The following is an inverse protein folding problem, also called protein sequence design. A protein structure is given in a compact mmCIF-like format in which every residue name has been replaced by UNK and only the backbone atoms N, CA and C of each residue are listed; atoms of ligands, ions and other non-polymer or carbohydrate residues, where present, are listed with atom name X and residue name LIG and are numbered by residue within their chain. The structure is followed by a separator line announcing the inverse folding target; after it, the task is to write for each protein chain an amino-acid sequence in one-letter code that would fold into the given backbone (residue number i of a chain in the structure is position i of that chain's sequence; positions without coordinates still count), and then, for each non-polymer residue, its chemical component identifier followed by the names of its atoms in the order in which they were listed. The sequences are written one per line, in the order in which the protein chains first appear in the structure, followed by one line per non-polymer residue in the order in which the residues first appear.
data_IF_270836269167
#
_entry.id   IF_270836269167
#
_cell.length_a   1.000
_cell.length_b   1.000
_cell.length_c   1.000
_cell.angle_alpha   90.00
_cell.angle_beta   90.00
_cell.angle_gamma   90.00
#
_symmetry.space_group_name_H-M   'P 1'
#
loop_
_entity.id
_entity.type
_entity.pdbx_description
1 polymer ?
#
# COMPACT_ATOMS: atom_id res chain seq x y z
N UNK A 1 18.49 -14.04 -7.75
CA UNK A 1 17.43 -14.67 -8.76
C UNK A 1 17.40 -15.96 -8.67
N UNK A 2 16.27 -16.73 -8.07
CA UNK A 2 16.65 -18.52 -7.40
C UNK A 2 15.38 -18.96 -8.96
N UNK A 3 15.60 -19.98 -9.84
CA UNK A 3 14.78 -20.60 -10.63
C UNK A 3 14.21 -21.88 -9.79
N UNK A 4 13.06 -21.90 -9.66
CA UNK A 4 11.61 -22.83 -8.91
C UNK A 4 10.81 -23.97 -10.13
N UNK A 5 11.86 -24.85 -10.83
CA UNK A 5 11.00 -25.67 -11.85
C UNK A 5 10.16 -26.64 -10.96
N UNK A 6 8.99 -26.15 -11.43
CA UNK A 6 7.47 -27.14 -11.31
C UNK A 6 7.16 -26.81 -9.81
N UNK A 7 7.58 -25.21 -9.28
CA UNK A 7 6.77 -24.93 -7.79
C UNK A 7 6.01 -23.05 -8.47
N UNK A 8 6.42 -23.00 -9.60
CA UNK A 8 5.79 -21.81 -10.37
C UNK A 8 5.28 -22.29 -11.58
N UNK A 9 4.23 -21.49 -12.45
CA UNK A 9 3.88 -21.54 -14.00
C UNK A 9 5.11 -20.67 -14.69
N UNK A 10 5.17 -21.08 -15.77
CA UNK A 10 6.28 -20.45 -16.71
C UNK A 10 6.26 -18.67 -16.91
N UNK A 11 5.11 -18.21 -16.22
CA UNK A 11 5.04 -16.71 -16.44
C UNK A 11 4.52 -16.03 -14.97
N UNK A 12 4.95 -16.62 -13.93
CA UNK A 12 4.83 -16.32 -12.55
C UNK A 12 6.19 -16.27 -11.90
N UNK A 13 5.99 -15.02 -11.27
CA UNK A 13 7.73 -15.00 -10.53
C UNK A 13 7.12 -14.67 -8.88
N UNK A 14 8.07 -14.74 -7.84
CA UNK A 14 7.32 -13.82 -6.56
C UNK A 14 8.93 -13.11 -6.21
N UNK A 15 8.65 -11.60 -5.64
CA UNK A 15 9.70 -10.53 -5.60
C UNK A 15 9.47 -10.05 -4.06
N UNK A 16 11.08 -10.73 -3.58
CA UNK A 16 10.92 -10.04 -1.85
C UNK A 16 11.87 -8.86 -1.85
N UNK A 17 11.63 -8.31 -1.28
CA UNK A 17 12.28 -7.28 -1.14
C UNK A 17 12.69 -6.74 0.79
N UNK A 18 13.81 -5.94 0.48
CA UNK A 18 14.39 -5.97 2.39
C UNK A 18 14.95 -4.98 2.53
N UNK A 19 14.59 -3.94 3.67
CA UNK A 19 14.82 -2.67 4.19
C UNK A 19 15.35 -2.78 5.40
N UNK A 20 16.65 -1.41 5.55
CA UNK A 20 17.11 -1.50 6.73
C UNK A 20 16.54 0.57 7.47
N UNK A 21 16.56 0.42 8.14
CA UNK A 21 16.30 1.87 9.29
C UNK A 21 17.28 1.66 10.37
N UNK A 22 17.34 3.23 10.96
CA UNK A 22 17.65 3.46 12.11
C UNK A 22 16.88 4.30 12.79
N UNK A 23 16.52 4.27 14.24
CA UNK A 23 16.17 5.65 15.04
C UNK A 23 16.74 5.13 16.28
N UNK A 24 16.69 6.52 16.58
CA UNK A 24 17.18 6.35 18.68
C UNK A 24 16.43 6.12 19.49
N UNK A 25 16.45 5.36 20.62
CA UNK A 25 15.50 4.30 21.33
C UNK A 25 14.41 4.96 21.92
N UNK A 26 14.25 6.52 22.16
CA UNK A 26 13.49 7.34 22.66
C UNK A 26 12.52 8.05 21.32
N UNK A 27 13.08 7.61 20.10
CA UNK A 27 12.08 8.10 18.65
C UNK A 27 11.57 7.01 18.67
N UNK A 28 11.53 6.14 19.07
CA UNK A 28 10.72 4.82 18.52
C UNK A 28 9.27 4.88 19.04
N UNK A 29 8.53 5.22 17.66
CA UNK A 29 6.63 5.52 17.78
C UNK A 29 6.24 3.99 17.77
N UNK A 30 5.47 3.39 19.19
CA UNK A 30 4.93 2.02 19.35
C UNK A 30 3.64 2.47 19.48
N UNK A 31 2.87 3.46 18.84
CA UNK A 31 1.70 3.78 19.47
C UNK A 31 1.04 4.01 20.79
N UNK A 32 1.99 4.00 21.85
CA UNK A 32 1.80 4.22 23.13
C UNK A 32 1.08 5.50 23.88
N UNK A 33 1.69 6.76 22.62
CA UNK A 33 1.46 7.66 22.81
C UNK A 33 0.38 8.69 22.39
N UNK A 34 -0.59 8.12 21.86
CA UNK A 34 -1.68 7.96 21.37
C UNK A 34 -2.84 8.84 22.79
N UNK A 35 -3.93 9.18 22.50
CA UNK A 35 -4.88 9.17 23.36
C UNK A 35 -5.97 10.44 22.34
N UNK A 36 -6.81 9.91 23.36
CA UNK A 36 -8.28 10.48 23.47
C UNK A 36 -7.83 12.24 23.00
N UNK A 37 -8.40 13.17 21.93
CA UNK A 37 -8.34 14.07 21.73
C UNK A 37 -7.12 14.29 20.17
N UNK A 38 -6.76 13.08 19.55
CA UNK A 38 -5.73 13.14 18.97
C UNK A 38 -6.00 13.07 17.29
N UNK A 39 -5.86 14.18 16.59
CA UNK A 39 -6.26 13.69 15.50
C UNK A 39 -5.47 12.99 14.18
N UNK A 40 -6.72 12.29 13.62
CA UNK A 40 -6.19 11.62 12.38
C UNK A 40 -5.68 12.43 11.04
N UNK A 41 -4.47 12.65 10.90
CA UNK A 41 -4.21 13.23 9.62
C UNK A 41 -3.86 12.04 8.69
N UNK A 42 -4.54 11.71 7.05
CA UNK A 42 -4.63 10.90 6.12
C UNK A 42 -3.47 11.26 5.45
N UNK A 43 -2.55 10.63 4.63
CA UNK A 43 -2.38 11.23 2.99
C UNK A 43 -2.39 10.10 2.31
N UNK A 44 -3.02 10.68 0.97
CA UNK A 44 -4.35 10.49 -0.07
C UNK A 44 -3.12 8.84 -0.39
N UNK A 45 -3.76 7.59 -0.72
CA UNK A 45 -3.37 6.80 -2.08
C UNK A 45 -4.35 7.10 -2.97
N UNK A 46 -3.10 7.42 -4.07
CA UNK A 46 -3.57 7.21 -5.34
C UNK A 46 -4.05 6.33 -6.15
N UNK A 47 -3.94 4.62 -5.99
CA UNK A 47 -4.41 3.66 -5.94
C UNK A 47 -4.60 2.84 -5.48
N UNK A 48 -4.74 1.13 -5.89
CA UNK A 48 -4.98 0.64 -4.68
C UNK A 48 -3.61 -0.20 -4.65
N UNK A 49 -2.01 0.09 -4.14
CA UNK A 49 -1.18 -0.11 -3.78
C UNK A 49 -0.20 -1.55 -4.31
N UNK A 50 -0.65 -2.25 -3.15
CA UNK A 50 0.12 -3.87 -3.10
C UNK A 50 -1.14 -4.97 -2.66
N UNK A 51 -2.34 -4.36 -2.56
CA UNK A 51 -3.16 -5.21 -1.71
C UNK A 51 -4.64 -4.53 -2.38
N UNK A 52 -5.47 -5.87 -2.29
CA UNK A 52 -6.58 -6.16 -2.79
C UNK A 52 -7.26 -6.75 -3.96
N UNK A 53 -6.37 -6.87 -4.84
CA UNK A 53 -5.99 -7.44 -6.19
C UNK A 53 -6.38 -8.61 -6.28
N UNK A 54 -6.88 -9.71 -5.33
CA UNK A 54 -7.36 -10.92 -5.78
C UNK A 54 -8.58 -10.54 -5.76
N UNK A 55 -9.35 -9.70 -5.16
CA UNK A 55 -10.62 -9.01 -5.02
C UNK A 55 -10.94 -8.37 -6.46
N UNK A 56 -9.75 -7.42 -6.87
CA UNK A 56 -9.76 -6.91 -7.76
C UNK A 56 -10.08 -7.30 -9.29
N UNK A 57 -8.74 -8.38 -9.92
CA UNK A 57 -9.03 -9.26 -10.50
C UNK A 57 -10.24 -10.13 -11.12
N UNK A 58 -10.78 -10.67 -9.53
CA UNK A 58 -11.83 -11.46 -9.63
C UNK A 58 -13.26 -10.44 -9.75
N UNK A 59 -12.91 -8.90 -9.53
CA UNK A 59 -14.79 -8.53 -10.11
C UNK A 59 -14.85 -8.00 -11.70
N UNK A 60 -13.04 -7.60 -11.93
CA UNK A 60 -13.32 -6.73 -12.92
C UNK A 60 -13.03 -7.80 -14.05
N UNK A 61 -12.44 -9.19 -14.09
CA UNK A 61 -12.72 -10.23 -14.84
C UNK A 61 -13.48 -10.96 -15.13
N UNK A 62 -13.90 -11.74 -13.79
CA UNK A 62 -14.33 -12.75 -13.80
C UNK A 62 -16.21 -12.44 -13.85
N UNK A 63 -16.31 -10.84 -13.11
CA UNK A 63 -17.67 -10.67 -13.23
C UNK A 63 -18.25 -9.83 -13.42
N UNK A 64 -17.11 -8.65 -14.53
CA UNK A 64 -17.99 -7.48 -15.10
C UNK A 64 -17.19 -8.23 -16.50
N UNK A 65 -16.04 -8.57 -16.71
CA UNK A 65 -15.43 -8.92 -17.86
C UNK A 65 -14.69 -7.93 -19.23
N UNK A 66 -14.20 -7.41 -17.98
CA UNK A 66 -13.52 -6.02 -18.84
C UNK A 66 -11.73 -6.24 -18.97
N UNK A 67 -11.75 -5.76 -19.87
CA UNK A 67 -10.46 -6.33 -21.01
C UNK A 67 -9.17 -5.16 -20.58
N UNK A 68 -7.94 -5.21 -20.04
CA UNK A 68 -6.91 -4.53 -19.67
C UNK A 68 -6.14 -3.52 -20.48
N UNK A 69 -7.00 -3.45 -22.30
CA UNK A 69 -6.44 -2.67 -23.26
C UNK A 69 -7.48 -1.42 -23.38
N UNK A 70 -8.79 -1.95 -22.40
CA UNK A 70 -9.83 -1.25 -22.28
C UNK A 70 -9.63 0.47 -21.45
N UNK A 71 -10.27 1.36 -21.56
CA UNK A 71 -10.53 2.28 -20.59
C UNK A 71 -10.70 1.93 -19.38
N UNK A 72 -10.07 2.02 -18.07
CA UNK A 72 -10.45 1.70 -16.60
C UNK A 72 -11.74 2.09 -16.67
N UNK A 73 -12.16 3.23 -16.88
CA UNK A 73 -13.65 3.31 -16.93
C UNK A 73 -14.04 4.69 -18.06
N UNK A 74 -15.56 4.64 -17.97
CA UNK A 74 -16.18 5.48 -18.73
C UNK A 74 -15.48 7.02 -18.33
N UNK A 75 -14.52 7.67 -19.45
CA UNK A 75 -14.11 9.12 -19.93
C UNK A 75 -12.72 9.06 -18.56
N UNK A 76 -11.83 7.73 -18.43
CA UNK A 76 -10.96 7.61 -18.11
C UNK A 76 -9.80 7.81 -19.09
N UNK A 77 -8.72 8.54 -18.44
CA UNK A 77 -7.49 9.21 -19.51
C UNK A 77 -6.90 7.55 -19.69
N UNK A 78 -6.71 6.55 -18.95
CA UNK A 78 -5.54 5.23 -19.11
C UNK A 78 -6.54 4.53 -19.15
N UNK A 79 -5.75 3.19 -19.81
CA UNK A 79 -6.47 1.52 -19.71
C UNK A 79 -6.99 1.21 -18.31
N UNK A 80 -7.04 -0.10 -17.73
CA UNK A 80 -7.67 -0.15 -17.15
C UNK A 80 -6.28 -1.38 -16.26
N UNK A 81 -5.21 -1.73 -17.61
CA UNK A 81 -3.87 -2.21 -17.20
C UNK A 81 -2.96 -0.78 -16.35
N UNK A 82 -3.03 -0.32 -17.04
CA UNK A 82 -2.21 1.52 -16.52
C UNK A 82 -2.78 1.85 -15.02
N UNK A 83 -4.16 1.57 -14.48
CA UNK A 83 -4.56 1.60 -13.55
C UNK A 83 -4.10 0.65 -12.31
N UNK A 84 -4.38 -0.40 -12.92
CA UNK A 84 -4.23 -1.51 -11.81
C UNK A 84 -2.38 -1.83 -11.82
N UNK A 85 -1.57 -1.36 -12.35
CA UNK A 85 -0.25 -1.58 -12.38
C UNK A 85 0.28 -0.31 -11.87
N UNK A 86 -0.68 1.11 -11.51
CA UNK A 86 0.30 2.46 -10.95
C UNK A 86 1.19 2.28 -9.87
N UNK A 87 2.46 2.56 -9.73
CA UNK A 87 3.16 2.28 -8.68
C UNK A 87 3.21 2.60 -7.03
N UNK A 88 3.08 1.43 -6.33
CA UNK A 88 2.69 2.73 -4.71
C UNK A 88 3.73 3.50 -4.46
N UNK A 89 3.03 4.71 -4.07
CA UNK A 89 3.64 5.74 -3.65
C UNK A 89 5.21 5.45 -2.21
N UNK A 90 6.32 5.80 -2.60
CA UNK A 90 7.01 5.90 -1.30
C UNK A 90 6.76 7.35 -0.39
N UNK A 91 6.27 6.97 0.69
CA UNK A 91 5.37 7.67 1.82
C UNK A 91 7.47 8.49 2.38
N UNK A 92 7.84 7.28 2.56
CA UNK A 92 9.53 7.77 3.62
C UNK A 92 9.54 8.92 4.28
N UNK A 93 10.08 9.34 2.77
CA UNK A 93 10.32 11.34 2.78
C UNK A 93 9.41 11.92 3.61
N UNK A 94 8.73 11.63 3.14
CA UNK A 94 7.19 12.52 3.37
C UNK A 94 6.79 12.93 5.11
N UNK A 95 6.85 11.24 5.39
CA UNK A 95 6.68 10.85 7.13
C UNK A 95 7.87 11.12 7.89
N UNK A 96 8.94 10.98 7.10
CA UNK A 96 10.67 11.74 8.13
C UNK A 96 10.36 13.16 8.24
N UNK A 97 10.07 13.80 7.18
CA UNK A 97 9.83 15.48 7.21
C UNK A 97 8.51 15.84 8.03
N UNK A 98 7.22 15.08 8.59
CA UNK A 98 6.56 15.36 9.21
C UNK A 98 6.67 15.03 10.69
N UNK A 99 7.52 14.24 11.09
CA UNK A 99 8.80 13.96 12.15
C UNK A 99 9.01 14.78 12.62
N UNK A 100 9.94 15.45 11.84
CA UNK A 100 11.04 16.43 11.91
C UNK A 100 10.77 18.07 12.47
N UNK A 101 9.38 18.52 12.12
CA UNK A 101 8.45 19.22 12.08
C UNK A 101 7.06 19.66 13.21
N UNK A 102 6.96 18.30 13.96
CA UNK A 102 5.27 18.60 14.17
C UNK A 102 5.81 17.02 15.04
N UNK A 103 5.07 17.13 16.34
CA UNK A 103 5.06 16.09 17.42
C UNK A 103 3.38 14.98 16.23
N UNK A 104 4.67 14.37 16.54
CA UNK A 104 3.08 12.76 16.37
C UNK A 104 3.21 11.60 17.11
N UNK A 105 2.43 11.15 17.51
CA UNK A 105 1.98 10.01 18.29
C UNK A 105 2.42 8.94 17.81
N UNK A 106 1.91 8.35 16.30
CA UNK A 106 1.57 7.13 15.99
C UNK A 106 2.06 7.49 14.03
N UNK A 107 2.29 6.51 13.46
CA UNK A 107 2.20 6.63 12.80
C UNK A 107 1.53 5.16 11.96
N UNK A 108 0.63 5.06 11.43
CA UNK A 108 0.28 3.64 10.57
C UNK A 108 0.34 3.40 9.09
N UNK A 109 0.92 2.58 8.10
CA UNK A 109 0.58 1.85 6.98
C UNK A 109 -0.45 1.28 6.63
N UNK A 110 -1.12 2.04 5.93
CA UNK A 110 -2.70 1.33 5.65
C UNK A 110 -2.62 0.26 4.30
N UNK A 111 -2.20 -0.94 5.23
CA UNK A 111 -1.78 -2.11 3.61
C UNK A 111 -2.82 -3.18 3.34
N UNK A 112 -2.61 -4.40 3.80
CA UNK A 112 -4.01 -5.53 4.06
C UNK A 112 -4.78 -5.78 5.25
N UNK A 113 -5.96 -5.69 5.00
CA UNK A 113 -7.18 -5.28 5.88
C UNK A 113 -7.56 -3.92 5.92
N UNK A 114 -7.29 -2.76 5.77
CA UNK A 114 -7.60 -1.36 5.24
C UNK A 114 -7.33 -1.21 6.77
N UNK A 115 -8.23 0.34 6.94
CA UNK A 115 -8.58 0.72 8.02
C UNK A 115 -8.37 0.40 9.37
N UNK A 116 -9.34 -0.74 9.17
CA UNK A 116 -9.69 -1.55 10.51
C UNK A 116 -8.35 -2.50 10.73
N UNK A 117 -8.06 -2.93 9.45
CA UNK A 117 -6.90 -3.88 10.42
C UNK A 117 -5.68 -3.23 10.50
N UNK A 118 -5.05 -2.00 10.25
CA UNK A 118 -4.02 -1.50 10.43
C UNK A 118 -3.97 -0.03 11.17
N UNK A 119 -5.34 -0.12 11.70
CA UNK A 119 -5.57 1.41 13.25
C UNK A 119 -5.43 0.38 14.45
N UNK A 120 -5.82 -0.63 14.55
CA UNK A 120 -5.88 -1.52 15.84
C UNK A 120 -4.97 -1.87 16.16
N UNK A 121 -4.10 -1.02 17.43
CA UNK A 121 -2.92 -1.27 18.51
C UNK A 121 -2.26 0.04 18.24
N UNK A 122 -2.80 0.67 17.54
CA UNK A 122 -2.81 2.58 17.74
C UNK A 122 -3.28 2.84 18.97
#
# INVERSE_FOLDING_TARGET
MAEHPGVMATDQFDLVGFAVGAVERDGVLDGSATAVGDVLVGIESPNLRSNGFSLARRLVFDVVGHDLDDLAWEGAATTLADELLDPSVIYAPAVVAALAHHEVHAVAHVTGGGLPGNLRGL
#
